data_IF_813233665004
#
_entry.id   IF_813233665004
#
_cell.length_a   1.000
_cell.length_b   1.000
_cell.length_c   1.000
_cell.angle_alpha   90.00
_cell.angle_beta   90.00
_cell.angle_gamma   90.00
#
_symmetry.space_group_name_H-M   'P 1'
#
loop_
_entity.id
_entity.type
_entity.pdbx_description
1 polymer ?
#
# COMPACT_ATOMS: atom_id res chain seq x y z
N UNK A 1 0.47 -51.66 23.74
CA UNK A 1 1.07 -50.43 24.39
C UNK A 1 1.25 -49.93 22.87
N UNK A 2 1.53 -50.05 21.87
CA UNK A 2 2.27 -49.14 20.37
C UNK A 2 0.71 -48.89 20.13
N UNK A 3 -0.66 -48.75 19.98
CA UNK A 3 -1.47 -48.46 19.51
C UNK A 3 -1.78 -46.76 19.73
N UNK A 4 -1.97 -46.40 21.05
CA UNK A 4 -1.78 -45.56 22.14
C UNK A 4 -0.99 -44.21 21.67
N UNK A 5 -0.09 -44.50 21.33
CA UNK A 5 1.38 -43.46 20.67
C UNK A 5 0.83 -42.97 19.26
N UNK A 6 0.67 -43.88 18.44
CA UNK A 6 0.49 -43.27 16.65
C UNK A 6 -0.86 -42.57 17.17
N UNK A 7 -2.28 -42.58 18.11
CA UNK A 7 -3.09 -41.54 18.18
C UNK A 7 -2.74 -39.81 18.97
N UNK A 8 -1.91 -40.07 19.62
CA UNK A 8 -1.08 -38.69 19.96
C UNK A 8 -0.49 -37.71 18.94
N UNK A 9 0.15 -38.95 17.89
CA UNK A 9 1.19 -38.04 16.75
C UNK A 9 -0.07 -36.86 15.42
N UNK A 10 -1.32 -37.92 15.30
CA UNK A 10 -2.39 -37.23 14.27
C UNK A 10 -3.12 -36.06 15.44
N UNK A 11 -3.27 -35.59 16.17
CA UNK A 11 -3.54 -34.11 17.16
C UNK A 11 -3.14 -33.11 16.87
N UNK A 12 -1.75 -33.95 16.65
CA UNK A 12 -0.75 -32.36 16.77
C UNK A 12 -0.20 -31.81 15.35
N UNK A 13 -1.23 -32.42 14.24
CA UNK A 13 -1.38 -31.08 12.78
C UNK A 13 -2.71 -30.61 12.75
N UNK A 14 -3.27 -30.26 13.27
CA UNK A 14 -4.12 -29.35 13.42
C UNK A 14 -3.93 -28.04 13.81
N UNK A 15 -3.25 -27.76 14.00
CA UNK A 15 -3.18 -26.43 15.36
C UNK A 15 -1.79 -25.49 14.13
N UNK A 16 -2.31 -25.67 12.75
CA UNK A 16 -1.98 -23.99 11.58
C UNK A 16 -2.26 -23.36 12.27
N UNK A 17 -1.42 -22.29 12.35
CA UNK A 17 -2.79 -21.01 12.42
C UNK A 17 -2.68 -20.50 11.32
N UNK A 18 -4.00 -20.42 10.84
CA UNK A 18 -4.40 -19.80 9.72
C UNK A 18 -3.24 -19.03 9.01
N UNK A 19 -2.54 -18.57 8.17
CA UNK A 19 -1.64 -17.27 7.66
C UNK A 19 -2.80 -16.41 6.97
N UNK A 20 -3.45 -15.54 7.63
CA UNK A 20 -4.59 -14.73 6.56
C UNK A 20 -3.37 -14.17 6.16
N UNK A 21 -3.23 -14.13 4.70
CA UNK A 21 -2.53 -13.85 3.90
C UNK A 21 -3.55 -12.38 3.81
N UNK A 22 -2.18 -11.06 3.88
CA UNK A 22 -2.44 -9.95 4.10
C UNK A 22 -2.39 -8.93 2.25
N UNK A 23 -3.49 -9.61 1.85
CA UNK A 23 -3.78 -9.34 0.46
C UNK A 23 -3.72 -7.84 0.59
N UNK A 24 -3.27 -6.85 -0.47
CA UNK A 24 -3.67 -5.71 -1.44
C UNK A 24 -5.23 -5.84 -2.31
N UNK A 25 -6.40 -5.50 -1.65
CA UNK A 25 -7.48 -5.46 -2.10
C UNK A 25 -7.88 -4.30 -2.97
N UNK A 26 -7.49 -4.22 -4.25
CA UNK A 26 -7.69 -3.07 -5.18
C UNK A 26 -9.46 -2.74 -4.73
N UNK A 27 -9.73 -0.67 -4.89
CA UNK A 27 -10.83 -0.56 -5.14
C UNK A 27 -11.35 -0.22 -6.82
N UNK A 28 -12.59 -0.97 -6.67
CA UNK A 28 -13.49 0.00 -8.02
C UNK A 28 -13.78 1.08 -8.02
N UNK A 29 -13.20 1.67 -9.51
CA UNK A 29 -13.13 3.18 -9.83
C UNK A 29 -14.93 3.56 -9.05
N UNK A 30 -15.92 3.38 -9.49
CA UNK A 30 -17.20 3.82 -8.57
C UNK A 30 -16.64 4.20 -7.01
N UNK A 31 -16.14 3.08 -6.04
CA UNK A 31 -16.13 3.44 -4.67
C UNK A 31 -14.98 4.01 -4.39
N UNK A 32 -14.08 4.49 -5.11
CA UNK A 32 -13.16 5.56 -5.08
C UNK A 32 -13.96 6.85 -4.95
N UNK A 33 -14.95 7.07 -5.29
CA UNK A 33 -15.40 8.60 -5.35
C UNK A 33 -16.11 8.77 -4.22
N UNK A 34 -17.39 7.38 -3.86
CA UNK A 34 -17.85 7.29 -2.75
C UNK A 34 -16.74 7.32 -0.87
N UNK A 35 -15.52 7.33 -1.09
CA UNK A 35 -14.71 7.27 -0.26
C UNK A 35 -14.13 8.82 0.17
N UNK A 36 -14.15 9.33 -1.25
CA UNK A 36 -13.59 10.75 -1.34
C UNK A 36 -14.86 11.28 -0.77
N UNK A 37 -16.22 11.37 -0.77
CA UNK A 37 -17.11 11.88 -0.74
C UNK A 37 -17.55 11.94 0.71
N UNK A 38 -17.48 10.67 1.14
CA UNK A 38 -17.62 10.26 2.81
C UNK A 38 -16.47 10.94 3.46
N UNK A 39 -15.37 11.30 2.92
CA UNK A 39 -14.15 12.19 3.92
C UNK A 39 -13.41 10.69 4.25
N UNK A 40 -13.35 9.82 4.13
CA UNK A 40 -12.40 8.61 4.41
C UNK A 40 -11.33 8.80 3.77
N UNK A 41 -11.32 9.46 2.50
CA UNK A 41 -9.88 9.31 1.68
C UNK A 41 -9.45 10.81 1.13
N UNK A 42 -8.48 11.01 0.68
CA UNK A 42 -8.43 12.39 0.09
C UNK A 42 -8.68 12.07 -1.41
N UNK A 43 -8.87 12.75 -2.23
CA UNK A 43 -8.58 12.99 -3.96
C UNK A 43 -7.25 12.72 -3.97
N UNK A 44 -7.29 11.98 -5.70
CA UNK A 44 -6.07 11.77 -5.86
C UNK A 44 -5.37 12.71 -6.43
N UNK A 45 -6.12 14.08 -6.78
CA UNK A 45 -5.75 15.42 -7.18
C UNK A 45 -5.12 16.20 -6.29
N UNK A 46 -5.47 16.19 -5.27
CA UNK A 46 -4.99 16.45 -3.46
C UNK A 46 -3.75 15.72 -2.98
N UNK A 47 -4.02 14.46 -2.86
CA UNK A 47 -2.49 13.83 -2.98
C UNK A 47 -1.27 13.89 -3.83
N UNK A 48 -1.42 13.82 -5.36
CA UNK A 48 -0.33 14.28 -6.16
C UNK A 48 -0.11 15.72 -6.14
N UNK A 49 -0.88 16.66 -5.59
CA UNK A 49 0.29 17.90 -5.16
C UNK A 49 0.97 17.52 -4.18
N UNK A 50 0.41 16.95 -3.41
CA UNK A 50 1.35 16.86 -2.18
C UNK A 50 2.81 16.32 -2.38
N UNK A 51 2.74 15.46 -3.17
CA UNK A 51 3.49 14.13 -4.00
C UNK A 51 4.81 15.40 -4.31
N UNK A 52 4.20 16.56 -5.37
CA UNK A 52 4.83 17.27 -6.25
C UNK A 52 5.84 18.19 -5.59
N UNK A 53 5.53 18.15 -4.22
CA UNK A 53 6.25 18.88 -3.10
C UNK A 53 7.55 17.92 -2.93
N UNK A 54 7.97 16.62 -2.90
CA UNK A 54 8.60 15.73 -2.61
C UNK A 54 9.28 14.94 -3.54
N UNK A 55 8.46 14.64 -4.89
CA UNK A 55 8.67 14.27 -5.97
C UNK A 55 8.83 15.04 -7.33
N UNK A 56 9.44 15.12 -7.85
CA UNK A 56 9.43 15.66 -9.07
C UNK A 56 9.61 14.52 -10.42
N UNK A 57 8.57 14.91 -11.20
CA UNK A 57 8.22 13.61 -12.56
C UNK A 57 6.63 13.78 -12.94
N UNK A 58 7.13 12.31 -13.75
CA UNK A 58 5.70 12.60 -14.76
C UNK A 58 4.84 10.67 -13.71
N UNK A 59 3.20 11.39 -13.46
CA UNK A 59 2.68 10.21 -13.10
C UNK A 59 2.88 9.32 -14.13
N UNK A 60 2.69 8.19 -13.74
CA UNK A 60 2.78 6.82 -15.01
C UNK A 60 1.48 5.97 -14.80
N UNK A 61 1.27 6.04 -13.11
CA UNK A 61 0.10 5.05 -12.69
C UNK A 61 0.01 5.35 -11.30
N UNK A 62 -1.73 4.87 -11.04
CA UNK A 62 -2.29 5.42 -8.96
C UNK A 62 -2.95 4.37 -9.31
N UNK A 63 -2.82 3.60 -7.92
CA UNK A 63 -3.80 2.57 -7.64
C UNK A 63 -4.32 3.07 -5.99
N UNK A 64 -5.40 2.21 -5.92
CA UNK A 64 -6.51 2.96 -4.27
C UNK A 64 -6.48 1.50 -4.06
N UNK A 65 -5.80 0.90 -2.80
CA UNK A 65 -6.05 -0.45 -2.39
C UNK A 65 -6.02 0.17 -0.70
N UNK A 66 -7.24 -1.21 0.05
CA UNK A 66 -6.70 -1.38 1.14
C UNK A 66 -5.90 -2.40 1.90
N UNK A 67 -5.31 -2.18 2.76
CA UNK A 67 -4.40 -2.69 3.50
C UNK A 67 -3.94 -2.89 4.89
N UNK A 68 -4.04 -4.08 5.34
CA UNK A 68 -4.71 -3.91 6.79
C UNK A 68 -5.79 -3.23 7.64
N UNK A 69 -6.79 -3.01 6.89
CA UNK A 69 -7.68 -1.84 7.20
C UNK A 69 -7.28 -0.74 7.08
N UNK A 70 -5.94 0.11 6.64
CA UNK A 70 -5.87 1.00 5.86
C UNK A 70 -5.48 1.20 4.14
N UNK A 71 -6.89 2.70 3.83
CA UNK A 71 -6.35 2.97 2.52
C UNK A 71 -4.75 3.42 2.14
N UNK A 72 -5.06 3.64 1.21
CA UNK A 72 -3.36 3.42 0.26
C UNK A 72 -3.18 3.81 -0.79
N UNK A 73 -3.09 4.81 -1.32
CA UNK A 73 -2.71 4.72 -2.72
C UNK A 73 -0.54 4.42 -2.78
N UNK A 74 -0.34 4.05 -4.03
CA UNK A 74 0.25 3.75 -4.50
C UNK A 74 0.73 4.35 -6.18
N UNK A 75 1.50 5.30 -5.90
CA UNK A 75 1.81 6.01 -7.28
C UNK A 75 2.84 6.28 -7.94
N UNK A 76 2.91 5.30 -9.03
CA UNK A 76 4.44 5.47 -9.73
C UNK A 76 4.38 6.41 -10.59
N UNK A 77 5.61 7.25 -10.55
CA UNK A 77 6.18 8.79 -10.47
C UNK A 77 7.44 7.78 -11.58
N UNK A 78 7.66 8.70 -12.89
CA UNK A 78 8.80 8.63 -13.28
C UNK A 78 9.70 9.87 -12.76
N UNK A 79 10.73 9.55 -12.25
CA UNK A 79 11.51 10.63 -12.48
C UNK A 79 11.98 11.46 -13.60
N UNK A 80 12.71 13.15 -13.28
CA UNK A 80 13.14 13.65 -14.35
C UNK A 80 14.41 12.89 -14.87
N UNK A 81 15.25 12.27 -13.75
CA UNK A 81 16.43 11.14 -14.63
C UNK A 81 15.97 10.24 -15.21
N UNK A 82 14.28 10.11 -15.04
CA UNK A 82 14.38 9.01 -16.09
C UNK A 82 13.56 7.44 -15.28
N UNK A 83 14.31 7.38 -13.80
CA UNK A 83 13.76 5.97 -12.77
C UNK A 83 12.68 6.28 -12.55
N UNK A 84 11.98 5.22 -12.28
CA UNK A 84 10.51 4.86 -11.92
C UNK A 84 10.46 4.29 -10.79
N UNK A 85 9.52 5.19 -9.79
CA UNK A 85 9.67 4.99 -8.14
C UNK A 85 7.80 4.98 -7.97
N UNK A 86 7.62 4.06 -6.96
CA UNK A 86 6.25 3.60 -6.23
C UNK A 86 6.47 4.25 -4.83
N UNK A 87 5.79 5.41 -4.83
CA UNK A 87 5.08 6.17 -3.62
C UNK A 87 4.18 5.50 -3.07
N UNK A 88 4.54 4.68 -1.78
CA UNK A 88 2.84 4.20 -0.86
C UNK A 88 2.56 5.17 0.19
N UNK A 89 1.28 5.95 0.30
CA UNK A 89 0.56 6.94 1.06
C UNK A 89 -0.38 6.61 1.70
N UNK A 90 -0.82 7.21 2.86
CA UNK A 90 -1.89 6.88 3.66
C UNK A 90 -3.01 7.63 3.11
N UNK A 91 -3.71 7.01 2.62
CA UNK A 91 -4.87 7.89 1.89
C UNK A 91 -6.10 8.80 2.26
N UNK A 92 -5.69 8.18 3.77
CA UNK A 92 -6.93 9.65 4.41
C UNK A 92 -5.67 11.57 4.86
N UNK A 93 -4.41 10.30 4.44
CA UNK A 93 -3.68 11.89 5.02
C UNK A 93 -2.80 12.10 4.28
N UNK A 94 -2.45 11.76 3.14
CA UNK A 94 -1.73 11.76 1.93
C UNK A 94 -0.16 11.84 2.59
N UNK A 95 0.24 11.09 3.39
CA UNK A 95 1.26 10.96 4.62
C UNK A 95 1.90 9.72 3.77
N UNK A 96 3.91 9.42 3.39
CA UNK A 96 4.44 8.22 3.10
C UNK A 96 4.00 7.23 4.23
N UNK A 97 3.25 6.11 3.94
CA UNK A 97 2.88 5.24 4.70
C UNK A 97 4.39 4.51 5.24
N UNK A 98 4.85 4.58 6.59
CA UNK A 98 5.30 3.48 7.24
C UNK A 98 6.01 2.20 7.11
N UNK A 99 7.06 1.69 6.77
CA UNK A 99 8.62 2.66 6.68
C UNK A 99 8.38 2.75 4.98
N UNK A 100 8.69 3.91 4.68
CA UNK A 100 8.59 4.74 3.87
C UNK A 100 10.16 5.81 3.62
N UNK A 101 10.49 4.95 3.13
CA UNK A 101 12.34 5.70 2.48
C UNK A 101 11.61 6.53 1.05
N UNK A 102 11.67 7.96 0.68
CA UNK A 102 11.79 8.88 -0.05
C UNK A 102 12.73 8.31 -0.69
N UNK A 103 12.99 7.72 -2.02
CA UNK A 103 13.81 7.32 -3.21
C UNK A 103 15.01 8.58 -2.97
N UNK A 104 16.23 8.31 -3.32
CA UNK A 104 17.16 9.34 -3.46
C UNK A 104 16.50 10.10 -4.54
N UNK A 105 15.92 9.46 -5.53
CA UNK A 105 15.78 10.51 -7.43
C UNK A 105 14.51 10.70 -6.95
N UNK A 106 14.32 11.06 -5.82
CA UNK A 106 12.96 11.93 -5.66
C UNK A 106 13.09 13.21 -5.00
N UNK A 107 14.77 13.08 -4.39
CA UNK A 107 15.28 14.30 -3.34
C UNK A 107 15.45 15.22 -4.62
N UNK A 108 15.12 16.12 -4.65
CA UNK A 108 15.38 17.71 -5.24
C UNK A 108 16.70 18.02 -4.99
N UNK A 109 17.75 17.82 -5.47
CA UNK A 109 19.45 18.24 -5.88
C UNK A 109 18.81 19.43 -6.03
N UNK A 110 18.59 20.62 -5.42
CA UNK A 110 18.89 22.00 -5.70
C UNK A 110 20.11 22.37 -6.99
N UNK A 111 19.40 22.36 -7.89
CA UNK A 111 20.03 23.39 -8.98
C UNK A 111 20.30 24.04 -8.41
#
# INVERSE_FOLDING_TARGET
MKLALYLCLLAAMLHQPAAVANQKIEVQHYEAQTLVNSGQILSLDVTLNSIQAMCNGKLIDAHLYQHQGKWRYEVQIRTLKGQLVDLVLDASTGQLAKPAQLPASCNTEKL
#
